data_IF_190760859299
#
_entry.id   IF_190760859299
#
_cell.length_a   1.000
_cell.length_b   1.000
_cell.length_c   1.000
_cell.angle_alpha   90.00
_cell.angle_beta   90.00
_cell.angle_gamma   90.00
#
_symmetry.space_group_name_H-M   'P 1'
#
loop_
_entity.id
_entity.type
_entity.pdbx_description
1 polymer ?
#
# COMPACT_ATOMS: atom_id res chain seq x y z
N UNK A 1 17.18 25.65 20.31
CA UNK A 1 15.81 25.43 19.00
C UNK A 1 16.89 24.14 18.58
N UNK A 2 15.54 22.73 18.97
CA UNK A 2 16.12 21.80 18.05
C UNK A 2 15.11 22.05 16.68
N UNK A 3 15.99 21.22 15.75
CA UNK A 3 15.82 21.29 14.37
C UNK A 3 14.28 20.12 14.55
N UNK A 4 13.30 20.85 14.11
CA UNK A 4 12.10 20.00 13.64
C UNK A 4 12.31 19.67 12.04
N UNK A 5 12.98 18.41 11.93
CA UNK A 5 12.85 18.37 10.44
C UNK A 5 11.35 17.50 10.67
N UNK A 6 10.90 17.90 9.86
CA UNK A 6 9.57 17.06 9.38
C UNK A 6 9.95 16.33 8.75
N UNK A 7 9.73 14.88 9.11
CA UNK A 7 9.60 13.78 8.78
C UNK A 7 8.44 14.33 7.72
N UNK A 8 9.07 14.10 6.24
CA UNK A 8 7.91 14.22 5.40
C UNK A 8 7.55 13.03 4.98
N UNK A 9 6.19 12.51 5.41
CA UNK A 9 5.29 10.90 5.08
C UNK A 9 6.09 11.07 3.27
N UNK A 10 6.03 9.19 3.45
CA UNK A 10 6.24 8.90 2.05
C UNK A 10 4.91 9.35 0.97
N UNK A 11 5.64 10.15 -0.42
CA UNK A 11 4.25 10.80 -0.92
C UNK A 11 3.52 9.47 -1.40
N UNK A 12 3.97 8.52 -1.73
CA UNK A 12 3.71 7.13 -2.18
C UNK A 12 2.34 6.48 -0.83
N UNK A 13 2.95 7.03 0.34
CA UNK A 13 1.70 6.23 1.10
C UNK A 13 0.73 7.05 1.41
N UNK A 14 1.62 8.72 1.44
CA UNK A 14 -0.06 9.81 1.13
C UNK A 14 -1.26 9.30 0.40
N UNK A 15 -0.16 9.15 -0.57
CA UNK A 15 -1.43 9.22 -2.34
C UNK A 15 -1.68 7.25 -2.25
N UNK A 16 -1.30 6.30 -1.15
CA UNK A 16 -2.22 4.96 -1.11
C UNK A 16 -3.13 5.32 0.02
N UNK A 17 -3.20 6.09 0.84
CA UNK A 17 -3.89 6.45 2.31
C UNK A 17 -5.50 7.19 2.01
N UNK A 18 -4.93 8.22 0.97
CA UNK A 18 -5.94 9.10 0.85
C UNK A 18 -6.90 8.26 -0.48
N UNK A 19 -6.62 7.28 -1.01
CA UNK A 19 -7.26 6.82 -2.10
C UNK A 19 -7.99 5.76 -1.02
N UNK A 20 -9.55 5.41 -1.31
CA UNK A 20 -10.38 4.84 -0.70
C UNK A 20 -10.90 3.88 -1.67
N UNK A 21 -10.38 2.99 -2.69
CA UNK A 21 -10.73 2.50 -3.81
C UNK A 21 -9.54 1.61 -4.24
N UNK A 22 -10.06 -0.23 -3.82
CA UNK A 22 -9.37 -1.22 -3.51
C UNK A 22 -8.66 -1.03 -5.32
N UNK A 23 -9.61 -0.78 -6.29
CA UNK A 23 -8.47 -0.84 -7.49
C UNK A 23 -7.81 0.71 -7.75
N UNK A 24 -7.95 1.71 -7.68
CA UNK A 24 -6.76 2.62 -7.46
C UNK A 24 -6.01 2.53 -6.71
N UNK A 25 -5.77 1.65 -5.68
CA UNK A 25 -5.29 1.70 -4.87
C UNK A 25 -3.66 0.49 -5.36
N UNK A 26 -4.39 -0.55 -5.69
CA UNK A 26 -3.80 -1.37 -7.15
C UNK A 26 -2.91 -1.00 -7.69
N UNK A 27 -3.45 0.63 -8.68
CA UNK A 27 -2.83 1.02 -9.91
C UNK A 27 -1.74 1.72 -8.97
N UNK A 28 -1.70 2.41 -8.23
CA UNK A 28 -0.62 2.70 -7.40
C UNK A 28 0.66 1.90 -7.03
N UNK A 29 0.15 1.05 -6.57
CA UNK A 29 0.85 -0.37 -5.94
C UNK A 29 2.20 -0.47 -7.60
N UNK A 30 0.82 -0.70 -8.30
CA UNK A 30 1.80 -1.28 -9.76
C UNK A 30 2.60 -0.48 -10.53
N UNK A 31 2.23 1.15 -10.50
CA UNK A 31 2.78 2.33 -10.80
C UNK A 31 4.52 2.77 -10.29
N UNK A 32 4.54 2.40 -8.93
CA UNK A 32 5.49 2.15 -8.09
C UNK A 32 6.72 1.49 -8.55
N UNK A 33 7.84 1.80 -9.21
CA UNK A 33 9.21 1.13 -9.51
C UNK A 33 9.46 0.67 -8.21
N UNK A 34 9.72 -1.02 -8.25
CA UNK A 34 10.29 -1.55 -6.69
C UNK A 34 11.24 -1.02 -5.88
N UNK A 35 12.12 -0.38 -6.33
CA UNK A 35 13.17 0.43 -5.72
C UNK A 35 12.98 1.43 -4.75
N UNK A 36 11.61 2.14 -4.85
CA UNK A 36 11.13 2.99 -4.12
C UNK A 36 9.94 2.42 -2.63
N UNK A 37 10.24 1.17 -2.86
CA UNK A 37 9.78 0.52 -1.96
C UNK A 37 10.76 0.45 -0.82
N UNK A 38 10.34 0.16 0.70
CA UNK A 38 11.30 -0.28 1.64
C UNK A 38 10.36 -1.30 2.78
N UNK A 39 10.52 -1.71 3.49
CA UNK A 39 10.12 -2.25 4.22
C UNK A 39 8.96 -1.93 5.05
N UNK A 40 9.04 -0.75 6.00
CA UNK A 40 8.57 0.14 6.33
C UNK A 40 6.98 0.38 5.47
N UNK A 41 7.85 0.87 4.43
CA UNK A 41 6.82 1.25 3.79
C UNK A 41 5.25 0.42 3.49
N UNK A 42 5.77 -1.14 3.15
CA UNK A 42 5.10 -2.24 2.64
C UNK A 42 4.31 -2.31 4.22
N UNK A 43 5.02 -2.29 5.19
CA UNK A 43 4.10 -2.27 6.76
C UNK A 43 2.88 -1.38 6.92
N UNK A 44 3.15 -0.03 6.51
CA UNK A 44 2.34 0.70 6.92
C UNK A 44 1.45 0.65 6.08
N UNK A 45 1.33 0.57 4.74
CA UNK A 45 0.51 0.46 3.55
C UNK A 45 -0.36 -1.27 3.78
N UNK A 46 -0.37 -2.47 3.91
CA UNK A 46 -0.35 -3.35 5.05
C UNK A 46 -1.67 -3.09 6.17
N UNK A 47 -0.86 -2.34 6.89
CA UNK A 47 -1.56 -2.15 8.29
C UNK A 47 -2.76 -1.29 7.95
N UNK A 48 -2.38 -0.04 7.38
CA UNK A 48 -4.05 0.56 6.53
C UNK A 48 -4.82 -0.25 6.12
N UNK A 49 -4.72 -1.41 5.62
CA UNK A 49 -5.48 -2.21 4.68
C UNK A 49 -6.20 -3.91 6.04
N UNK A 50 -5.85 -3.27 6.69
CA UNK A 50 -5.32 -4.91 7.72
C UNK A 50 -5.14 -5.80 7.22
N UNK A 51 -3.93 -5.78 6.64
CA UNK A 51 -3.04 -7.15 5.95
C UNK A 51 -2.10 -7.21 6.26
N UNK A 52 -1.88 -8.66 7.06
CA UNK A 52 -0.38 -8.97 7.21
C UNK A 52 0.49 -9.12 6.04
N UNK A 53 1.90 -9.01 6.01
CA UNK A 53 2.64 -9.48 4.61
C UNK A 53 4.13 -10.26 5.83
N UNK A 54 4.16 -11.19 5.38
CA UNK A 54 5.32 -12.04 5.81
C UNK A 54 6.50 -11.92 5.36
N UNK A 55 7.30 -11.90 6.34
CA UNK A 55 8.81 -11.74 5.84
C UNK A 55 9.64 -12.34 5.22
N UNK A 56 10.29 -11.12 4.26
CA UNK A 56 10.59 -11.91 2.44
C UNK A 56 11.74 -10.55 1.85
N UNK A 57 11.86 -10.53 0.88
CA UNK A 57 12.58 -10.09 0.43
C UNK A 57 11.45 -8.73 -0.17
N UNK A 58 11.56 -7.75 -0.46
CA UNK A 58 11.19 -6.26 -0.87
C UNK A 58 10.01 -6.91 -2.14
N UNK A 59 10.82 -7.25 -3.22
CA UNK A 59 10.33 -8.04 -4.26
C UNK A 59 8.95 -8.63 -3.88
N UNK A 60 9.13 -10.28 -3.27
CA UNK A 60 8.24 -10.40 -2.68
C UNK A 60 7.16 -10.17 -1.74
N UNK A 61 7.42 -9.38 -0.98
CA UNK A 61 6.32 -8.34 0.09
C UNK A 61 5.15 -7.72 -0.84
N UNK A 62 6.17 -6.93 -1.73
CA UNK A 62 5.48 -6.11 -2.53
C UNK A 62 4.49 -6.69 -3.82
N UNK A 63 5.00 -7.86 -4.10
CA UNK A 63 4.02 -9.26 -4.68
C UNK A 63 2.61 -9.20 -3.80
N UNK A 64 3.08 -9.66 -2.58
CA UNK A 64 1.87 -10.18 -1.98
C UNK A 64 1.15 -9.21 -1.48
N UNK A 65 1.63 -7.57 -0.89
CA UNK A 65 1.01 -6.31 -0.85
C UNK A 65 -0.58 -6.35 -1.98
N UNK A 66 0.06 -6.28 -3.22
CA UNK A 66 -0.71 -6.57 -4.51
C UNK A 66 -1.82 -7.52 -4.70
N UNK A 67 -1.24 -8.72 -4.49
CA UNK A 67 -2.20 -9.73 -4.19
C UNK A 67 -3.15 -9.36 -2.91
N UNK A 68 -3.12 -9.19 -2.03
CA UNK A 68 -3.98 -8.67 -0.79
C UNK A 68 -4.86 -7.77 -1.24
N UNK A 69 -4.19 -6.16 -2.20
CA UNK A 69 -5.24 -5.18 -2.24
C UNK A 69 -5.79 -6.14 -3.54
N UNK A 70 -5.67 -6.68 -4.41
CA UNK A 70 -6.59 -7.11 -5.69
C UNK A 70 -7.57 -7.72 -5.83
N UNK A 71 -7.11 -8.72 -4.11
CA UNK A 71 -8.18 -9.38 -3.73
C UNK A 71 -9.28 -8.97 -2.96
N UNK A 72 -9.47 -7.95 -2.28
CA UNK A 72 -10.02 -7.26 -1.60
C UNK A 72 -10.86 -6.16 -3.21
N UNK A 73 -10.28 -5.29 -3.80
CA UNK A 73 -10.69 -4.49 -5.34
C UNK A 73 -11.95 -5.66 -5.65
N UNK A 74 -11.93 -7.08 -5.60
CA UNK A 74 -12.69 -8.16 -5.76
C UNK A 74 -13.70 -8.18 -5.43
N UNK A 75 -13.88 -8.18 -3.81
CA UNK A 75 -15.50 -8.22 -3.11
C UNK A 75 -15.90 -7.28 -3.21
N UNK A 76 -15.15 -5.78 -2.82
CA UNK A 76 -16.08 -4.74 -2.91
C UNK A 76 -17.02 -4.07 -4.20
N UNK A 77 -16.46 -4.06 -5.31
CA UNK A 77 -17.10 -4.46 -6.35
C UNK A 77 -18.06 -5.28 -6.46
N UNK A 78 -17.83 -6.77 -5.94
CA UNK A 78 -19.11 -7.37 -5.34
C UNK A 78 -20.50 -7.06 -4.65
N UNK A 79 -19.65 -6.00 -3.71
CA UNK A 79 -20.89 -6.27 -2.41
C UNK A 79 -21.79 -4.63 -3.24
N UNK A 80 -21.03 -3.56 -4.10
CA UNK A 80 -21.74 -2.62 -4.58
C UNK A 80 -22.78 -2.77 -5.59
N UNK A 81 -22.53 -3.99 -6.13
CA UNK A 81 -23.64 -4.20 -7.40
C UNK A 81 -24.85 -5.11 -6.95
N UNK A 82 -25.09 -4.61 -5.83
CA UNK A 82 -26.78 -5.29 -5.46
C UNK A 82 -28.07 -4.45 -5.23
#
# INVERSE_FOLDING_TARGET
>A
MSNFEEEQVNPILLEFLDTDDFEEKYKILVATPIMDFDNLLIDNMASSIDCVIEDGDIESRVQELKVCVKTRAKYETLRLRR
#
